data_IF_679498253183
#
_entry.id   IF_679498253183
#
_cell.length_a   1.000
_cell.length_b   1.000
_cell.length_c   1.000
_cell.angle_alpha   90.00
_cell.angle_beta   90.00
_cell.angle_gamma   90.00
#
_symmetry.space_group_name_H-M   'P 1'
#
loop_
_entity.id
_entity.type
_entity.pdbx_description
1 polymer ?
#
# COMPACT_ATOMS: atom_id res chain seq x y z
N UNK A 1 -10.78 17.70 -16.59
CA UNK A 1 -9.56 16.86 -15.62
C UNK A 1 -10.13 16.41 -14.85
N UNK A 2 -9.33 14.88 -14.60
CA UNK A 2 -10.11 14.06 -13.65
C UNK A 2 -10.37 15.17 -12.19
N UNK A 3 -10.64 14.97 -10.87
CA UNK A 3 -10.32 15.35 -9.93
C UNK A 3 -9.38 14.30 -9.30
N UNK A 4 -8.25 14.83 -8.31
CA UNK A 4 -7.41 14.64 -7.40
C UNK A 4 -8.37 13.40 -6.27
N UNK A 5 -7.75 12.41 -6.05
CA UNK A 5 -8.56 11.11 -5.17
C UNK A 5 -7.38 11.04 -3.68
N UNK A 6 -7.71 11.63 -2.76
CA UNK A 6 -6.32 11.88 -1.47
C UNK A 6 -6.38 10.76 -0.84
N UNK A 7 -5.39 9.71 -1.06
CA UNK A 7 -4.92 9.20 0.25
C UNK A 7 -4.00 9.78 1.14
N UNK A 8 -4.48 9.98 2.55
CA UNK A 8 -3.69 10.18 3.42
C UNK A 8 -2.97 9.13 4.24
N UNK A 9 -1.62 9.40 4.69
CA UNK A 9 -0.98 8.73 5.09
C UNK A 9 -0.22 9.61 6.17
N UNK A 10 0.17 9.52 7.48
CA UNK A 10 0.61 10.30 8.55
C UNK A 10 2.10 9.15 8.70
N UNK A 11 3.47 10.30 8.62
CA UNK A 11 4.94 9.47 8.60
C UNK A 11 5.57 10.37 9.85
N UNK A 12 6.26 9.71 10.39
CA UNK A 12 7.29 9.97 11.69
C UNK A 12 8.50 10.66 11.09
N UNK A 13 9.05 12.20 11.48
CA UNK A 13 9.96 12.52 10.79
C UNK A 13 10.87 12.22 10.22
N UNK A 14 11.51 11.26 10.80
CA UNK A 14 12.62 10.19 9.59
C UNK A 14 12.38 9.95 8.20
N UNK A 15 11.29 9.27 8.11
CA UNK A 15 10.81 9.03 7.10
C UNK A 15 10.18 10.32 6.11
N UNK A 16 9.23 11.05 6.49
CA UNK A 16 8.71 12.32 6.20
C UNK A 16 10.26 12.94 5.46
N UNK A 17 11.44 12.93 6.10
CA UNK A 17 12.15 13.86 5.53
C UNK A 17 12.97 12.92 4.44
N UNK A 18 12.77 11.63 4.44
CA UNK A 18 13.20 10.58 3.47
C UNK A 18 12.93 10.77 1.96
N UNK A 19 11.37 11.07 2.40
CA UNK A 19 10.16 11.74 1.30
C UNK A 19 11.07 12.48 0.44
N UNK A 20 10.90 14.17 1.52
CA UNK A 20 11.11 14.86 1.07
C UNK A 20 12.17 15.41 0.34
N UNK A 21 13.86 14.53 0.78
CA UNK A 21 14.89 14.49 -0.35
C UNK A 21 15.19 14.04 -1.28
N UNK A 22 14.35 12.81 -1.44
CA UNK A 22 13.60 12.03 -3.12
C UNK A 22 14.72 10.69 -2.26
N UNK A 23 15.19 10.63 -1.00
CA UNK A 23 15.71 9.05 -0.74
C UNK A 23 14.58 8.32 -0.93
N UNK A 24 13.35 7.93 -0.63
CA UNK A 24 12.51 7.08 -0.28
C UNK A 24 11.38 7.99 -1.54
N UNK A 25 10.99 6.76 -2.41
CA UNK A 25 10.25 6.85 -3.70
C UNK A 25 9.03 5.85 -3.29
N UNK A 26 8.98 4.80 -2.61
CA UNK A 26 7.49 4.04 -2.13
C UNK A 26 7.09 4.05 -0.90
N UNK A 27 6.51 3.93 -0.28
CA UNK A 27 5.82 3.73 1.33
C UNK A 27 5.24 2.43 1.09
N UNK A 28 5.32 1.68 2.65
CA UNK A 28 4.19 0.73 2.85
C UNK A 28 3.53 0.70 3.98
N UNK A 29 2.58 -0.47 3.80
CA UNK A 29 1.85 -0.23 5.23
C UNK A 29 1.43 -1.81 4.64
N UNK A 30 1.41 -2.48 6.17
CA UNK A 30 0.53 -3.71 6.34
C UNK A 30 -0.64 -4.12 5.96
N UNK A 31 -0.94 -5.00 4.99
CA UNK A 31 -2.20 -5.54 4.77
C UNK A 31 -3.18 -6.26 5.85
N UNK A 32 -3.06 -5.17 6.76
CA UNK A 32 -3.86 -5.63 7.64
C UNK A 32 -5.50 -5.30 7.50
N UNK A 33 -6.35 -5.21 8.17
CA UNK A 33 -7.89 -4.91 7.91
C UNK A 33 -8.06 -3.45 7.49
N UNK A 34 -7.61 -2.25 8.42
CA UNK A 34 -7.86 -1.22 7.93
C UNK A 34 -7.09 -1.03 6.89
N UNK A 35 -6.08 -1.42 6.20
CA UNK A 35 -5.79 -0.74 5.34
C UNK A 35 -6.31 -1.40 3.97
N UNK A 36 -6.69 -2.75 4.06
CA UNK A 36 -7.35 -3.54 2.84
C UNK A 36 -8.80 -3.00 3.08
N UNK A 37 -9.67 -2.20 4.01
CA UNK A 37 -11.29 -2.01 3.75
C UNK A 37 -10.83 -0.83 2.81
N UNK A 38 -9.52 0.32 3.20
CA UNK A 38 -9.11 1.85 2.52
C UNK A 38 -8.96 1.71 1.35
N UNK A 39 -7.91 0.40 1.18
CA UNK A 39 -7.43 0.40 -0.73
C UNK A 39 -8.13 -0.56 -1.85
N UNK A 40 -8.88 -1.19 -1.12
CA UNK A 40 -10.28 -1.67 -2.24
C UNK A 40 -11.14 -1.36 -2.16
N UNK A 41 -12.23 -1.06 -3.30
CA UNK A 41 -12.98 -0.95 -4.08
C UNK A 41 -14.16 -1.49 -3.10
N UNK A 42 -15.37 -0.95 -2.51
CA UNK A 42 -16.40 -1.70 -1.80
C UNK A 42 -16.98 -2.80 -2.93
N UNK A 43 -17.17 -2.18 -3.36
CA UNK A 43 -17.87 -3.38 -5.04
C UNK A 43 -16.87 -4.32 -5.56
N UNK A 44 -16.10 -5.30 -5.39
CA UNK A 44 -14.81 -6.04 -5.81
C UNK A 44 -15.87 -7.20 -6.03
N UNK A 45 -15.52 -8.36 -6.62
CA UNK A 45 -15.60 -9.83 -6.53
C UNK A 45 -14.97 -10.38 -5.39
N UNK A 46 -15.96 -11.15 -4.16
CA UNK A 46 -15.63 -11.37 -3.68
C UNK A 46 -14.86 -10.62 -2.03
N UNK A 47 -15.30 -9.84 -2.40
CA UNK A 47 -15.01 -8.15 -1.26
C UNK A 47 -14.90 -9.32 0.56
N UNK A 48 -16.30 -10.12 0.45
CA UNK A 48 -16.60 -10.20 1.82
C UNK A 48 -15.59 -11.96 1.92
N UNK A 49 -15.08 -12.45 1.17
CA UNK A 49 -14.05 -13.32 1.43
C UNK A 49 -12.91 -12.84 1.47
N UNK A 50 -12.37 -11.78 0.89
CA UNK A 50 -11.13 -11.03 0.96
C UNK A 50 -11.40 -10.26 2.94
N UNK A 51 -12.00 -9.90 3.20
CA UNK A 51 -11.88 -9.20 4.06
C UNK A 51 -11.93 -10.47 5.18
N UNK A 52 -12.58 -11.28 5.26
CA UNK A 52 -12.59 -12.81 6.00
C UNK A 52 -11.08 -13.01 6.26
N UNK A 53 -10.73 -13.33 4.80
CA UNK A 53 -9.04 -13.98 4.66
C UNK A 53 -8.10 -13.02 5.60
N UNK A 54 -8.00 -11.97 5.62
CA UNK A 54 -7.49 -10.83 6.44
C UNK A 54 -7.87 -10.95 7.48
N UNK A 55 -8.72 -10.88 8.16
CA UNK A 55 -8.70 -11.33 9.63
C UNK A 55 -8.72 -12.15 10.05
N UNK A 56 -8.78 -13.82 9.54
CA UNK A 56 -8.60 -14.76 10.00
C UNK A 56 -6.48 -15.20 9.92
N UNK A 57 -5.87 -14.57 9.28
CA UNK A 57 -4.54 -15.14 9.26
C UNK A 57 -3.81 -13.12 10.27
N UNK A 58 -3.02 -13.83 11.56
CA UNK A 58 -2.38 -13.23 12.36
C UNK A 58 -1.02 -12.71 12.29
N UNK A 59 -0.55 -13.70 11.25
CA UNK A 59 0.39 -12.82 10.76
C UNK A 59 0.91 -12.13 9.71
N UNK A 60 1.58 -11.40 9.67
CA UNK A 60 1.65 -10.02 8.43
C UNK A 60 2.16 -10.98 7.58
N UNK A 61 3.17 -11.73 7.29
CA UNK A 61 3.42 -12.28 5.73
C UNK A 61 2.43 -12.84 5.85
N UNK A 62 1.48 -14.09 6.13
CA UNK A 62 0.10 -14.28 5.48
C UNK A 62 -0.97 -13.86 5.14
N UNK A 63 -1.06 -12.56 5.53
CA UNK A 63 -1.72 -11.56 5.12
C UNK A 63 -1.39 -10.87 3.94
N UNK A 64 -0.08 -10.69 3.81
CA UNK A 64 0.34 -9.94 2.89
C UNK A 64 0.36 -11.28 1.85
N UNK A 65 0.60 -12.19 1.58
CA UNK A 65 0.38 -13.30 0.26
C UNK A 65 -0.89 -13.42 0.06
N UNK A 66 -1.93 -13.30 1.03
CA UNK A 66 -3.10 -13.72 0.83
C UNK A 66 -3.55 -12.55 -0.18
N UNK A 67 -3.75 -11.60 0.74
CA UNK A 67 -4.04 -9.99 -0.28
C UNK A 67 -3.49 -9.93 -1.51
N UNK A 68 -1.93 -10.42 -2.09
CA UNK A 68 -1.03 -10.36 -3.03
C UNK A 68 -1.58 -11.45 -4.13
N UNK A 69 -2.28 -12.37 -3.73
CA UNK A 69 -3.16 -13.57 -4.04
C UNK A 69 -4.56 -13.15 -4.79
N UNK A 70 -4.77 -12.14 -3.74
CA UNK A 70 -6.39 -11.53 -4.37
C UNK A 70 -6.10 -10.46 -5.68
N UNK A 71 -5.16 -9.74 -4.91
CA UNK A 71 -4.68 -8.64 -5.95
C UNK A 71 -4.41 -9.35 -7.56
N UNK A 72 -3.45 -10.26 -7.68
CA UNK A 72 -2.94 -10.59 -8.84
C UNK A 72 -3.98 -11.75 -9.55
N UNK A 73 -5.54 -11.59 -9.65
CA UNK A 73 -6.34 -12.75 -9.36
C UNK A 73 -6.67 -14.30 -9.09
N UNK A 74 -5.68 -14.03 -8.36
CA UNK A 74 -5.73 -15.48 -8.02
C UNK A 74 -3.95 -16.07 -7.27
N UNK A 75 -3.93 -17.60 -6.97
CA UNK A 75 -2.59 -17.88 -6.02
C UNK A 75 -2.22 -18.24 -7.66
N UNK A 76 -2.61 -18.73 -8.50
CA UNK A 76 -2.53 -19.84 -9.80
C UNK A 76 -2.08 -18.16 -10.47
N UNK A 77 -2.07 -17.37 -10.38
CA UNK A 77 -1.66 -16.02 -11.16
C UNK A 77 -0.47 -15.18 -10.56
N UNK A 78 -0.09 -15.39 -9.40
CA UNK A 78 0.78 -14.97 -8.43
C UNK A 78 2.37 -15.75 -9.10
N UNK A 79 3.19 -15.38 -9.36
CA UNK A 79 4.88 -15.32 -9.58
C UNK A 79 5.79 -15.04 -8.49
N UNK A 80 6.73 -15.94 -8.23
CA UNK A 80 7.36 -15.48 -7.20
C UNK A 80 8.37 -14.96 -7.62
N UNK A 81 8.41 -14.36 -8.93
CA UNK A 81 9.13 -12.91 -9.23
C UNK A 81 8.75 -11.69 -9.51
N UNK A 82 8.75 -10.55 -8.58
CA UNK A 82 7.99 -9.52 -9.22
C UNK A 82 7.89 -9.25 -9.99
N UNK A 83 8.53 -9.06 -10.93
CA UNK A 83 8.23 -8.53 -12.23
C UNK A 83 7.18 -9.07 -13.15
N UNK A 84 6.84 -10.85 -12.91
CA UNK A 84 6.04 -11.08 -13.63
C UNK A 84 4.40 -11.14 -13.16
N UNK A 85 4.87 -10.72 -11.91
CA UNK A 85 3.17 -9.93 -11.31
C UNK A 85 2.39 -9.23 -12.11
N UNK A 86 1.24 -9.24 -12.66
CA UNK A 86 0.53 -8.52 -12.92
C UNK A 86 -0.49 -7.95 -12.44
N UNK A 87 -0.46 -7.11 -11.59
CA UNK A 87 -1.88 -6.56 -10.30
C UNK A 87 -3.00 -5.68 -11.38
N UNK A 88 -4.76 -6.44 -10.58
CA UNK A 88 -5.21 -6.16 -10.77
C UNK A 88 -5.94 -4.65 -10.34
N UNK A 89 -5.46 -3.47 -10.91
CA UNK A 89 -5.51 -1.84 -10.83
C UNK A 89 -7.66 -1.60 -10.68
N UNK A 90 -8.00 -2.18 -11.56
CA UNK A 90 -9.42 -2.26 -11.16
C UNK A 90 -10.49 -2.91 -9.66
N UNK A 91 -9.36 -3.29 -9.23
CA UNK A 91 -10.12 -3.61 -7.61
C UNK A 91 -9.84 -2.71 -6.85
N UNK A 92 -9.25 -1.66 -6.83
CA UNK A 92 -8.37 -0.54 -6.19
C UNK A 92 -9.40 0.70 -6.26
N UNK A 93 -9.32 1.23 -5.06
CA UNK A 93 -9.82 2.13 -5.24
C UNK A 93 -8.99 3.81 -5.81
N UNK A 94 -9.27 4.08 -6.64
CA UNK A 94 -8.58 5.21 -8.14
C UNK A 94 -7.90 6.19 -7.20
N UNK A 95 -6.90 6.05 -6.41
CA UNK A 95 -6.74 6.88 -5.68
C UNK A 95 -5.27 7.75 -6.79
N UNK A 96 -5.66 8.58 -6.76
CA UNK A 96 -4.48 9.78 -7.95
C UNK A 96 -3.46 10.14 -7.24
N UNK A 97 -3.70 10.78 -6.13
CA UNK A 97 -2.27 11.15 -5.23
C UNK A 97 -1.92 10.94 -3.74
N UNK A 98 -0.75 11.09 -3.05
CA UNK A 98 -0.99 10.62 -1.14
C UNK A 98 -0.29 11.76 -0.75
N UNK A 99 -1.10 12.24 -0.11
CA UNK A 99 -0.76 13.14 0.84
C UNK A 99 -0.37 12.53 2.12
N UNK A 100 1.36 13.28 2.37
CA UNK A 100 2.18 12.35 3.31
C UNK A 100 2.30 13.83 4.45
N UNK A 101 1.48 13.37 5.74
CA UNK A 101 1.52 14.30 6.61
C UNK A 101 2.81 14.07 8.15
N UNK A 102 3.28 14.99 8.29
CA UNK A 102 4.44 15.31 9.53
C UNK A 102 3.42 15.32 10.51
N UNK A 103 3.69 13.64 11.17
CA UNK A 103 3.44 13.31 12.55
C UNK A 103 1.96 13.34 12.96
N UNK A 104 1.51 13.58 14.00
CA UNK A 104 0.13 13.27 14.29
C UNK A 104 -1.11 14.35 13.82
N UNK A 105 -2.70 13.70 13.35
CA UNK A 105 -2.94 15.15 12.73
C UNK A 105 -3.39 16.47 13.46
N UNK A 106 -3.26 17.39 12.91
CA UNK A 106 -3.67 18.61 13.92
C UNK A 106 -4.03 19.79 12.33
N UNK A 107 -4.15 20.70 13.10
CA UNK A 107 -4.24 22.17 12.26
C UNK A 107 -2.72 22.21 11.70
N UNK A 108 -3.20 23.21 10.18
CA UNK A 108 -1.90 23.45 9.40
C UNK A 108 -0.89 22.83 9.75
N UNK A 109 -0.99 21.25 9.54
CA UNK A 109 0.20 20.04 9.66
C UNK A 109 0.77 20.31 8.30
N UNK A 110 2.24 20.27 8.13
CA UNK A 110 2.71 20.13 7.23
C UNK A 110 2.84 18.87 6.43
N UNK A 111 3.11 18.87 4.73
CA UNK A 111 2.73 17.66 3.83
C UNK A 111 3.02 17.91 2.77
N UNK A 112 3.42 16.70 2.09
CA UNK A 112 3.91 16.48 0.90
C UNK A 112 3.33 15.35 -0.01
N UNK A 113 2.84 16.23 -1.15
CA UNK A 113 2.43 15.79 -1.75
C UNK A 113 2.86 15.05 -2.88
N UNK A 114 2.24 13.91 -3.42
CA UNK A 114 3.00 12.97 -4.48
C UNK A 114 1.72 12.48 -5.35
N UNK A 115 2.06 12.64 -6.94
CA UNK A 115 1.20 11.44 -8.06
C UNK A 115 1.51 9.99 -7.45
N UNK A 116 0.60 9.34 -7.40
CA UNK A 116 0.91 7.79 -7.22
C UNK A 116 1.15 7.16 -8.80
N UNK A 117 1.73 6.19 -8.79
CA UNK A 117 2.02 5.78 -9.72
C UNK A 117 1.86 4.23 -10.06
N UNK A 118 1.60 3.59 -8.96
CA UNK A 118 0.90 2.31 -8.53
C UNK A 118 0.74 2.24 -7.43
N UNK A 119 -0.08 1.01 -7.24
CA UNK A 119 -0.37 0.39 -5.97
C UNK A 119 0.06 -0.85 -5.68
N UNK A 120 0.47 -1.84 -5.19
CA UNK A 120 0.93 -3.30 -5.39
C UNK A 120 1.33 -4.04 -3.91
N UNK A 121 1.28 -5.07 -4.01
CA UNK A 121 1.68 -6.17 -2.80
C UNK A 121 3.24 -6.87 -2.90
N UNK A 122 3.96 -6.07 -2.31
CA UNK A 122 5.42 -6.84 -2.14
C UNK A 122 6.15 -6.14 -1.16
N UNK A 123 7.25 -7.35 -1.21
CA UNK A 123 8.39 -6.81 -0.24
C UNK A 123 8.94 -5.42 -0.42
N UNK A 124 9.15 -4.73 0.88
CA UNK A 124 9.51 -3.49 0.73
C UNK A 124 11.04 -3.70 0.30
N UNK A 125 11.56 -2.45 0.01
CA UNK A 125 13.20 -2.19 -0.36
C UNK A 125 13.80 -1.63 0.62
N UNK A 126 15.03 -2.10 0.68
CA UNK A 126 16.21 -1.46 2.17
C UNK A 126 16.54 0.03 1.81
N UNK A 127 16.19 0.81 3.34
CA UNK A 127 16.31 1.97 3.20
C UNK A 127 15.50 3.07 2.94
N UNK A 128 14.40 1.99 2.76
CA UNK A 128 13.03 2.89 2.53
C UNK A 128 11.78 2.51 3.26
N UNK A 129 12.48 2.02 4.78
CA UNK A 129 11.17 1.28 5.34
C UNK A 129 12.69 0.79 6.55
N UNK A 130 12.17 0.36 8.45
CA UNK A 130 12.46 -0.46 9.42
C UNK A 130 13.48 -1.56 8.62
N UNK A 131 14.36 -2.14 8.56
CA UNK A 131 15.21 -3.31 8.31
C UNK A 131 13.95 -4.30 9.10
N UNK A 132 13.51 -4.62 9.50
CA UNK A 132 12.13 -5.55 10.11
C UNK A 132 11.24 -5.61 9.43
N UNK A 133 10.93 -5.10 8.53
CA UNK A 133 9.74 -5.32 7.32
C UNK A 133 10.41 -5.67 6.10
N UNK A 134 11.47 -5.97 5.72
CA UNK A 134 12.37 -6.10 4.12
C UNK A 134 11.73 -7.67 4.27
N UNK A 135 11.23 -8.80 4.98
CA UNK A 135 10.68 -9.90 4.38
C UNK A 135 9.10 -10.04 4.31
N UNK A 136 8.74 -8.69 4.70
CA UNK A 136 6.88 -9.14 5.08
C UNK A 136 6.56 -8.65 3.17
N UNK A 137 5.52 -9.28 3.45
CA UNK A 137 4.48 -8.98 1.98
C UNK A 137 3.83 -7.49 2.64
N UNK A 138 3.89 -6.52 1.79
CA UNK A 138 2.97 -5.35 2.55
C UNK A 138 2.75 -4.52 1.16
N UNK A 139 1.62 -3.68 1.50
CA UNK A 139 1.28 -2.58 0.06
C UNK A 139 2.22 -1.85 -0.23
N UNK A 140 2.49 -1.56 -1.54
CA UNK A 140 3.43 -0.62 -1.58
C UNK A 140 2.96 0.32 -2.47
N UNK A 141 3.14 1.14 -2.33
CA UNK A 141 2.51 2.84 -2.63
C UNK A 141 3.78 3.30 -3.77
N UNK A 142 3.91 3.21 -4.89
CA UNK A 142 4.54 4.30 -5.26
C UNK A 142 4.61 5.04 -6.31
N UNK A 143 4.99 6.04 -5.82
CA UNK A 143 5.10 7.54 -6.19
C UNK A 143 6.04 8.29 -7.19
N UNK A 144 5.44 9.22 -7.64
CA UNK A 144 6.42 10.15 -8.83
C UNK A 144 7.11 11.20 -7.73
#
# INVERSE_FOLDING_TARGET
MAEKKILTIHLTDEWYQKIASGEKTEEYRECSLYWTIRLFRKEIPNRPDLIAGVAKYHRVSDRGLFVQGYLTGGLKHTSDSPEDRTYRKEVLEPFTHVHFLLGYPKDNQPYIEKEIDEITVDKPKKGMCPDAWLKKNMFVIRFK
#
